data_IF_009217692903
#
_entry.id   IF_009217692903
#
_cell.length_a   1.000
_cell.length_b   1.000
_cell.length_c   1.000
_cell.angle_alpha   90.00
_cell.angle_beta   90.00
_cell.angle_gamma   90.00
#
_symmetry.space_group_name_H-M   'P 1'
#
loop_
_entity.id
_entity.type
_entity.pdbx_description
1 polymer ?
#
# COMPACT_ATOMS: atom_id res chain seq x y z
N UNK A 1 -8.97 20.11 1.94
CA UNK A 1 -8.11 19.65 1.07
C UNK A 1 -6.79 19.08 1.58
N UNK A 2 -6.41 18.62 1.05
CA UNK A 2 -4.87 18.09 2.10
C UNK A 2 -3.53 18.96 1.71
N UNK A 3 -2.75 19.11 2.54
CA UNK A 3 -1.90 20.20 2.62
C UNK A 3 -1.18 19.46 1.37
N UNK A 4 0.15 20.55 0.78
CA UNK A 4 0.73 20.09 -0.19
C UNK A 4 1.98 19.42 -0.16
N UNK A 5 2.65 18.49 -0.54
CA UNK A 5 3.92 18.19 -0.71
C UNK A 5 3.99 16.80 0.49
N UNK A 6 2.57 16.78 0.24
CA UNK A 6 2.52 15.34 1.42
C UNK A 6 3.74 14.09 0.56
N UNK A 7 4.32 13.32 1.70
CA UNK A 7 5.15 12.00 1.39
C UNK A 7 4.14 11.10 1.01
N UNK A 8 4.71 10.24 -0.60
CA UNK A 8 3.76 8.64 -0.65
C UNK A 8 3.41 7.78 0.25
N UNK A 9 2.25 7.60 0.20
CA UNK A 9 1.78 6.41 1.57
C UNK A 9 1.55 5.16 0.72
N UNK A 10 2.10 4.39 1.41
CA UNK A 10 1.87 2.97 0.92
C UNK A 10 0.62 1.99 1.90
N UNK A 11 -0.48 2.07 1.06
CA UNK A 11 -1.23 1.04 1.74
C UNK A 11 -1.15 -0.39 0.78
N UNK A 12 -1.83 -1.10 2.12
CA UNK A 12 -1.96 -2.36 1.63
C UNK A 12 -3.77 -3.06 1.52
N UNK A 13 -4.16 -3.88 0.83
CA UNK A 13 -5.57 -4.44 0.73
C UNK A 13 -5.74 -5.93 0.67
N UNK A 14 -6.61 -6.81 1.47
CA UNK A 14 -7.38 -7.69 0.86
C UNK A 14 -8.36 -7.77 -0.11
N UNK A 15 -8.91 -8.67 0.22
CA UNK A 15 -10.54 -8.97 -0.49
C UNK A 15 -11.13 -7.88 -0.22
N UNK A 16 -11.75 -6.88 -2.06
CA UNK A 16 -12.51 -6.18 -1.12
C UNK A 16 -12.27 -4.62 -0.61
N UNK A 17 -11.01 -4.58 -0.01
CA UNK A 17 -10.38 -3.34 0.51
C UNK A 17 -9.70 -2.88 -0.54
N UNK A 18 -8.70 -3.61 -1.45
CA UNK A 18 -7.58 -2.98 -2.38
C UNK A 18 -8.29 -1.64 -2.72
N UNK A 19 -9.47 -1.71 -3.58
CA UNK A 19 -10.14 -0.31 -4.32
C UNK A 19 -10.41 0.74 -3.16
N UNK A 20 -10.98 0.48 -2.07
CA UNK A 20 -11.12 1.56 -1.44
C UNK A 20 -9.93 2.10 -0.69
N UNK A 21 -8.95 1.81 -0.09
CA UNK A 21 -7.84 2.11 -0.03
C UNK A 21 -6.80 2.76 -1.43
N UNK A 22 -7.05 2.39 -2.69
CA UNK A 22 -6.58 2.88 -3.75
C UNK A 22 -6.97 4.12 -4.18
N UNK A 23 -8.44 4.38 -4.14
CA UNK A 23 -9.31 5.43 -3.63
C UNK A 23 -8.44 6.44 -2.70
N UNK A 24 -8.82 6.14 -1.82
CA UNK A 24 -8.10 7.27 -0.55
C UNK A 24 -6.95 7.77 -0.79
N UNK A 25 -5.80 6.68 -1.50
CA UNK A 25 -4.44 6.88 -1.64
C UNK A 25 -4.42 7.84 -2.29
N UNK A 26 -4.74 8.07 -4.00
CA UNK A 26 -5.35 8.94 -5.06
C UNK A 26 -5.08 10.10 -5.02
N UNK A 27 -5.66 10.40 -3.78
CA UNK A 27 -5.45 12.36 -2.82
C UNK A 27 -3.55 12.40 -2.61
N UNK A 28 -3.11 11.44 -2.67
CA UNK A 28 -1.68 12.13 -2.24
C UNK A 28 -0.44 11.20 -3.01
N UNK A 29 -0.53 12.63 -4.48
CA UNK A 29 0.78 11.91 -5.35
C UNK A 29 1.66 10.89 -5.03
N UNK A 30 1.77 9.96 -5.95
CA UNK A 30 2.99 8.93 -5.93
C UNK A 30 2.91 7.53 -4.56
N UNK A 31 1.55 7.85 -3.98
CA UNK A 31 1.46 6.69 -3.42
C UNK A 31 0.99 5.60 -3.89
N UNK A 32 1.22 4.47 -3.21
CA UNK A 32 0.68 3.01 -3.95
C UNK A 32 -0.16 1.84 -3.11
N UNK A 33 -1.10 0.87 -3.48
CA UNK A 33 -1.35 0.04 -2.83
C UNK A 33 -0.84 -1.24 -3.56
N UNK A 34 -0.66 -2.06 -1.85
CA UNK A 34 0.13 -3.38 -2.27
C UNK A 34 -1.92 -3.96 -2.45
N UNK A 35 -2.32 -5.18 -3.72
CA UNK A 35 -3.61 -5.46 -3.58
C UNK A 35 -2.76 -7.20 -3.29
N UNK A 36 -3.57 -7.81 -2.41
CA UNK A 36 -3.55 -9.12 -2.13
C UNK A 36 -5.13 -9.82 -2.31
N UNK A 37 -5.61 -10.61 -3.29
CA UNK A 37 -6.19 -11.28 -3.96
C UNK A 37 -6.60 -12.54 -3.40
N UNK A 38 -6.77 -12.45 -1.62
CA UNK A 38 -7.20 -13.05 -0.89
C UNK A 38 -7.74 -12.91 0.90
N UNK A 39 -7.68 -13.83 1.49
CA UNK A 39 -8.49 -13.19 2.68
C UNK A 39 -7.00 -12.72 3.74
N UNK A 40 -7.37 -11.80 4.28
CA UNK A 40 -6.16 -11.11 5.50
C UNK A 40 -6.56 -9.73 5.93
N UNK A 41 -6.33 -9.56 7.36
CA UNK A 41 -6.57 -8.67 7.84
C UNK A 41 -5.00 -8.31 8.51
N UNK A 42 -4.75 -6.95 8.64
CA UNK A 42 -3.00 -6.92 8.85
C UNK A 42 -1.71 -7.64 8.20
N UNK A 43 -1.83 -7.05 6.77
CA UNK A 43 -1.16 -8.32 6.03
C UNK A 43 0.42 -8.57 6.41
N UNK A 44 1.20 -7.09 7.11
CA UNK A 44 2.08 -7.31 7.79
C UNK A 44 2.84 -8.62 8.05
N UNK A 45 1.60 -9.11 9.05
CA UNK A 45 2.27 -10.62 9.62
C UNK A 45 1.69 -11.64 9.29
N UNK A 46 0.72 -11.92 8.18
CA UNK A 46 0.44 -12.52 7.87
C UNK A 46 0.99 -13.29 6.10
N UNK A 47 1.09 -11.84 5.48
CA UNK A 47 2.02 -12.10 3.81
C UNK A 47 3.28 -11.68 3.91
N UNK A 48 4.31 -12.65 3.48
CA UNK A 48 5.62 -12.18 3.33
C UNK A 48 5.80 -11.48 2.44
N UNK A 49 5.15 -11.13 1.37
CA UNK A 49 5.62 -10.39 0.21
C UNK A 49 4.91 -9.00 0.36
N UNK A 50 4.13 -8.70 1.31
CA UNK A 50 3.60 -7.55 1.15
C UNK A 50 4.69 -6.69 2.72
N UNK A 51 4.78 -7.58 3.55
CA UNK A 51 6.00 -7.76 4.76
C UNK A 51 6.98 -6.55 4.29
N UNK A 52 7.58 -7.68 3.01
CA UNK A 52 9.17 -6.62 2.15
C UNK A 52 9.14 -5.47 1.86
N UNK A 53 7.46 -5.39 0.66
CA UNK A 53 7.65 -4.32 0.78
C UNK A 53 6.81 -2.82 1.46
N UNK A 54 6.41 -3.31 2.79
CA UNK A 54 6.21 -2.48 3.70
C UNK A 54 7.72 -2.28 4.38
N UNK A 55 8.54 -3.16 4.92
CA UNK A 55 9.60 -2.87 5.23
C UNK A 55 10.79 -1.81 4.24
N UNK A 56 10.77 -2.22 3.26
CA UNK A 56 11.35 -1.16 1.99
C UNK A 56 10.37 0.28 2.08
N UNK A 57 9.46 0.41 2.48
CA UNK A 57 8.56 1.24 2.40
C UNK A 57 9.17 2.51 4.04
N UNK A 58 9.51 2.01 5.23
CA UNK A 58 9.56 2.17 6.00
C UNK A 58 11.13 2.79 6.60
N UNK A 59 12.11 1.69 5.92
CA UNK A 59 13.19 1.35 5.90
C UNK A 59 14.24 2.55 5.04
N UNK A 60 13.51 2.40 3.86
CA UNK A 60 14.16 2.97 2.52
C UNK A 60 13.67 4.09 1.62
N UNK A 61 12.26 4.38 2.38
CA UNK A 61 11.01 4.99 1.77
C UNK A 61 11.20 5.13 0.10
N UNK A 62 11.20 3.03 -0.04
CA UNK A 62 11.22 2.69 -1.46
C UNK A 62 9.49 2.74 -1.80
N UNK A 63 9.14 3.17 -2.72
CA UNK A 63 7.68 2.61 -3.19
C UNK A 63 7.66 1.87 -3.89
N UNK A 64 6.52 0.37 -3.97
CA UNK A 64 6.72 -0.58 -4.96
C UNK A 64 5.90 -0.27 -6.17
N UNK A 65 6.37 -0.79 -7.21
CA UNK A 65 5.77 -0.59 -8.30
C UNK A 65 4.04 -0.51 -8.18
N UNK A 66 3.29 0.31 -9.55
CA UNK A 66 2.16 0.72 -9.26
C UNK A 66 1.39 -1.19 -9.53
N UNK A 67 -0.13 -0.96 -8.90
CA UNK A 67 -0.27 -1.92 -8.98
C UNK A 67 0.38 -3.73 -8.26
N UNK A 68 1.00 -3.55 -7.41
CA UNK A 68 1.64 -4.67 -6.71
C UNK A 68 0.66 -5.66 -6.48
N UNK A 69 1.09 -7.05 -6.78
CA UNK A 69 0.59 -8.19 -6.43
C UNK A 69 0.75 -8.82 -4.95
N UNK A 70 0.21 -8.99 -4.15
CA UNK A 70 1.02 -10.21 -3.13
C UNK A 70 -0.18 -10.80 -2.55
#
# INVERSE_FOLDING_TARGET
>A
PLPKGLPPILGAGAWGESDAVERVLSAVPGSATIHHDGPGHTLYGNNSCARDHINSYFTDRTMPPQKTKC
#
